data_IF_396029757285
#
_entry.id   IF_396029757285
#
_cell.length_a   1.000
_cell.length_b   1.000
_cell.length_c   1.000
_cell.angle_alpha   90.00
_cell.angle_beta   90.00
_cell.angle_gamma   90.00
#
_symmetry.space_group_name_H-M   'P 1'
#
loop_
_entity.id
_entity.type
_entity.pdbx_description
1 polymer ?
#
# COMPACT_ATOMS: atom_id res chain seq x y z
N UNK A 1 -12.82 1.44 -10.19
CA UNK A 1 -14.07 2.88 -9.43
C UNK A 1 -12.79 3.47 -8.72
N UNK A 2 -13.12 4.95 -8.79
CA UNK A 2 -11.95 5.83 -8.20
C UNK A 2 -12.75 6.73 -7.49
N UNK A 3 -11.75 6.80 -6.03
CA UNK A 3 -12.95 7.27 -5.19
C UNK A 3 -12.19 9.01 -5.35
N UNK A 4 -13.09 9.72 -4.96
CA UNK A 4 -12.88 11.54 -4.51
C UNK A 4 -11.50 11.55 -3.61
N UNK A 5 -10.99 12.64 -4.37
CA UNK A 5 -9.74 13.30 -3.33
C UNK A 5 -9.70 13.69 -2.57
N UNK A 6 -8.70 13.90 -1.25
CA UNK A 6 -9.64 14.74 0.07
C UNK A 6 -10.58 14.06 0.45
N UNK A 7 -10.88 13.28 0.90
CA UNK A 7 -12.09 12.27 1.54
C UNK A 7 -11.70 11.75 2.69
N UNK A 8 -12.25 11.18 3.41
CA UNK A 8 -12.59 10.35 5.22
C UNK A 8 -13.87 9.59 4.49
N UNK A 9 -13.93 8.13 4.32
CA UNK A 9 -14.20 7.68 4.23
C UNK A 9 -15.38 8.10 3.02
N UNK A 10 -15.01 8.07 1.48
CA UNK A 10 -16.25 8.46 0.66
C UNK A 10 -16.82 7.35 0.51
N UNK A 11 -16.60 6.14 0.64
CA UNK A 11 -17.75 4.86 0.55
C UNK A 11 -18.01 4.65 2.20
N UNK A 12 -19.35 4.55 1.77
CA UNK A 12 -20.24 4.23 3.46
C UNK A 12 -20.75 2.47 3.23
N UNK A 13 -21.36 2.04 4.04
CA UNK A 13 -22.10 1.25 4.29
C UNK A 13 -23.49 1.32 4.30
N UNK A 14 -23.96 0.05 3.49
CA UNK A 14 -25.51 0.25 3.07
C UNK A 14 -26.68 0.82 4.43
N UNK A 15 -26.52 0.97 5.23
CA UNK A 15 -26.93 1.75 6.44
C UNK A 15 -26.32 3.49 6.37
N UNK A 16 -25.76 3.29 6.18
CA UNK A 16 -25.37 5.45 5.76
C UNK A 16 -25.10 5.76 6.81
N UNK A 17 -24.32 5.10 8.26
CA UNK A 17 -24.45 5.53 9.40
C UNK A 17 -22.55 5.67 9.39
N UNK A 18 -22.16 6.60 10.78
CA UNK A 18 -20.86 6.37 10.10
C UNK A 18 -20.14 5.36 10.96
N UNK A 19 -19.06 4.94 10.80
CA UNK A 19 -18.89 2.87 11.25
C UNK A 19 -19.49 2.01 10.41
N UNK A 20 -20.40 1.95 10.20
CA UNK A 20 -20.87 1.04 8.83
C UNK A 20 -20.15 1.15 7.46
N UNK A 21 -18.94 0.18 8.05
CA UNK A 21 -17.63 0.33 6.62
C UNK A 21 -18.76 -0.64 5.49
N UNK A 22 -18.17 -0.57 3.87
CA UNK A 22 -18.53 -1.30 2.87
C UNK A 22 -18.16 -2.73 3.15
N UNK A 23 -17.95 -3.57 2.40
CA UNK A 23 -17.37 -4.66 2.03
C UNK A 23 -16.91 -4.85 0.64
N UNK A 24 -15.98 -4.90 0.33
CA UNK A 24 -15.55 -4.92 -1.49
C UNK A 24 -15.56 -6.49 -1.86
N UNK A 25 -15.31 -6.77 -3.36
CA UNK A 25 -15.22 -7.41 -3.74
C UNK A 25 -14.81 -7.23 -5.19
N UNK A 26 -13.70 -7.43 -5.21
CA UNK A 26 -12.44 -7.18 -6.61
C UNK A 26 -12.63 -8.92 -7.46
N UNK A 27 -13.55 -8.36 -8.22
CA UNK A 27 -13.58 -9.76 -9.16
C UNK A 27 -13.12 -9.60 -11.02
N UNK A 28 -12.04 -9.18 -10.95
CA UNK A 28 -11.26 -9.54 -12.02
C UNK A 28 -10.80 -10.79 -13.12
N UNK A 29 -10.50 -10.55 -14.15
CA UNK A 29 -10.01 -11.93 -15.05
C UNK A 29 -9.16 -12.87 -14.45
N UNK A 30 -8.83 -13.71 -14.69
CA UNK A 30 -7.45 -14.74 -14.60
C UNK A 30 -5.95 -13.32 -14.34
N UNK A 31 -5.01 -13.99 -13.78
CA UNK A 31 -3.65 -13.74 -13.88
C UNK A 31 -3.35 -14.07 -15.35
N UNK A 32 -2.65 -12.92 -15.86
CA UNK A 32 -2.09 -13.20 -17.01
C UNK A 32 -3.08 -12.46 -18.65
N UNK A 33 -4.19 -12.51 -18.33
CA UNK A 33 -4.79 -11.93 -19.08
C UNK A 33 -4.77 -10.15 -19.41
N UNK A 34 -4.63 -9.72 -20.27
CA UNK A 34 -5.29 -7.98 -20.48
C UNK A 34 -6.43 -8.02 -20.22
N UNK A 35 -6.41 -6.51 -19.96
CA UNK A 35 -7.59 -5.72 -19.79
C UNK A 35 -8.64 -6.27 -18.69
N UNK A 36 -8.35 -7.55 -17.84
CA UNK A 36 -9.49 -7.86 -16.79
C UNK A 36 -8.98 -7.27 -15.75
N UNK A 37 -8.75 -6.41 -15.13
CA UNK A 37 -8.51 -5.70 -13.45
C UNK A 37 -10.00 -5.24 -13.00
N UNK A 38 -10.02 -5.86 -11.70
CA UNK A 38 -11.04 -4.76 -10.87
C UNK A 38 -10.03 -3.71 -10.17
N UNK A 39 -10.34 -2.76 -10.65
CA UNK A 39 -9.47 -1.86 -9.47
C UNK A 39 -10.40 -0.99 -8.92
N UNK A 40 -9.67 -0.67 -7.68
CA UNK A 40 -9.94 0.30 -6.63
C UNK A 40 -9.23 1.24 -6.87
N UNK A 41 -9.07 2.78 -7.55
CA UNK A 41 -8.39 3.36 -7.00
C UNK A 41 -8.48 4.64 -5.87
N UNK A 42 -7.49 5.07 -5.46
CA UNK A 42 -7.26 6.13 -4.52
C UNK A 42 -6.66 7.25 -4.65
N UNK A 43 -6.53 8.20 -4.08
CA UNK A 43 -5.51 8.82 -4.61
C UNK A 43 -5.50 10.55 -3.92
N UNK A 44 -4.63 11.27 -3.55
CA UNK A 44 -4.89 13.18 -3.18
C UNK A 44 -5.29 12.75 -1.83
N UNK A 45 -5.16 12.24 -0.66
CA UNK A 45 -5.37 12.36 0.78
C UNK A 45 -6.24 11.62 1.21
N UNK A 46 -6.94 11.00 0.21
CA UNK A 46 -7.87 9.66 0.45
C UNK A 46 -7.79 8.83 1.98
N UNK A 47 -8.73 8.91 2.75
CA UNK A 47 -8.73 7.74 3.75
C UNK A 47 -9.85 6.91 3.53
N UNK A 48 -9.97 5.49 3.31
CA UNK A 48 -10.96 4.70 3.28
C UNK A 48 -10.75 3.68 4.27
N UNK A 49 -12.17 3.35 5.07
CA UNK A 49 -12.39 1.88 5.85
C UNK A 49 -13.32 1.05 5.53
N UNK A 50 -12.55 -0.23 5.14
CA UNK A 50 -13.64 -0.92 4.97
C UNK A 50 -13.92 -2.68 6.16
N UNK A 51 -14.80 -3.08 5.81
CA UNK A 51 -15.10 -3.81 6.95
C UNK A 51 -14.73 -4.97 5.83
N UNK A 52 -14.08 -4.88 4.57
CA UNK A 52 -13.52 -6.31 3.99
C UNK A 52 -13.22 -5.95 2.85
N UNK A 53 -12.42 -6.41 2.32
CA UNK A 53 -11.59 -6.34 0.73
C UNK A 53 -11.55 -7.98 0.54
N UNK A 54 -12.36 -8.42 -0.79
CA UNK A 54 -12.16 -9.72 -1.11
C UNK A 54 -12.24 -9.54 -2.78
N UNK A 55 -10.84 -10.12 -2.84
CA UNK A 55 -9.93 -10.54 -3.96
C UNK A 55 -10.46 -11.74 -4.46
N UNK A 56 -11.51 -11.64 -5.72
CA UNK A 56 -11.54 -13.04 -6.86
C UNK A 56 -10.61 -12.91 -8.02
N UNK A 57 -10.11 -14.30 -8.21
CA UNK A 57 -9.06 -14.29 -9.42
C UNK A 57 -7.99 -12.80 -9.62
N UNK A 58 -8.39 -11.94 -9.51
CA UNK A 58 -7.64 -10.57 -9.73
C UNK A 58 -8.33 -8.55 -9.54
N UNK A 59 -7.30 -7.88 -8.39
CA UNK A 59 -7.86 -7.14 -7.63
C UNK A 59 -6.70 -6.37 -7.82
N UNK A 60 -6.64 -4.93 -7.65
CA UNK A 60 -6.02 -4.07 -8.09
C UNK A 60 -6.19 -2.97 -7.71
N UNK A 61 -5.58 -2.58 -5.83
CA UNK A 61 -5.23 -0.85 -5.23
C UNK A 61 -4.55 -0.22 -6.19
N UNK A 62 -4.83 0.76 -6.79
CA UNK A 62 -4.24 1.84 -7.32
C UNK A 62 -4.13 3.21 -6.22
N UNK A 63 -3.23 3.47 -5.74
CA UNK A 63 -2.51 4.16 -5.35
C UNK A 63 -1.95 5.98 -5.61
N UNK A 64 -3.07 6.67 -5.73
CA UNK A 64 -2.27 8.04 -7.08
C UNK A 64 -2.04 9.36 -6.45
N UNK A 65 -0.94 9.68 -6.19
CA UNK A 65 -0.31 10.69 -6.38
C UNK A 65 -0.41 11.67 -4.58
N UNK A 66 -0.02 10.35 -3.81
CA UNK A 66 0.72 10.24 -2.37
C UNK A 66 1.73 10.94 -2.24
N UNK A 67 2.43 11.27 -3.29
CA UNK A 67 3.78 11.70 -3.06
C UNK A 67 3.48 13.32 -3.08
N UNK A 68 2.85 13.34 -3.96
CA UNK A 68 2.68 15.19 -4.40
C UNK A 68 2.63 16.30 -3.57
N UNK A 69 2.17 15.78 -2.27
CA UNK A 69 1.40 16.96 -1.79
C UNK A 69 1.73 16.74 -0.04
N UNK A 70 2.90 15.97 0.09
CA UNK A 70 2.68 15.10 1.39
C UNK A 70 1.65 15.00 2.21
N UNK A 71 0.19 13.75 1.36
CA UNK A 71 -0.48 13.52 2.17
C UNK A 71 -0.98 12.12 1.91
N UNK A 72 -1.14 11.66 3.43
CA UNK A 72 -1.50 10.33 2.78
C UNK A 72 -2.36 9.61 2.63
N UNK A 73 -2.40 8.53 1.41
CA UNK A 73 -3.66 7.71 0.93
C UNK A 73 -3.54 6.21 2.12
N UNK A 74 -4.53 6.04 2.66
CA UNK A 74 -4.50 4.98 3.42
C UNK A 74 -6.29 4.44 3.32
N UNK A 75 -5.91 2.93 3.34
CA UNK A 75 -6.95 1.88 2.88
C UNK A 75 -6.85 1.36 4.52
N UNK A 76 -7.85 1.35 5.43
CA UNK A 76 -7.93 0.48 6.48
C UNK A 76 -8.97 -0.81 6.12
N UNK A 77 -8.59 -2.06 6.66
CA UNK A 77 -9.59 -3.37 6.43
C UNK A 77 -9.39 -3.80 7.56
N UNK A 78 -10.97 -4.54 8.26
CA UNK A 78 -11.10 -4.83 9.15
C UNK A 78 -10.88 -6.32 8.93
N UNK A 79 -10.83 -7.05 6.87
CA UNK A 79 -10.73 -8.22 6.53
C UNK A 79 -10.46 -8.19 5.49
N UNK A 80 -9.10 -8.91 4.78
CA UNK A 80 -8.67 -8.99 3.76
C UNK A 80 -8.25 -10.38 3.38
N UNK A 81 -9.34 -10.85 2.18
CA UNK A 81 -9.03 -12.07 1.98
C UNK A 81 -8.56 -12.27 0.24
N UNK A 82 -8.27 -13.24 0.06
CA UNK A 82 -8.01 -13.47 -1.52
C UNK A 82 -8.46 -15.79 -1.84
N UNK A 83 -9.50 -15.52 -2.56
CA UNK A 83 -10.37 -16.53 -2.88
C UNK A 83 -9.47 -17.19 -4.13
N UNK A 84 -8.93 -18.36 -4.08
CA UNK A 84 -8.23 -19.16 -5.09
C UNK A 84 -6.94 -19.31 -4.59
N UNK A 85 -5.74 -20.26 -5.23
CA UNK A 85 -4.22 -20.46 -4.86
C UNK A 85 -3.71 -19.73 -5.83
N UNK A 86 -4.24 -19.20 -7.36
CA UNK A 86 -3.63 -18.43 -7.89
C UNK A 86 -4.14 -16.83 -8.38
N UNK A 87 -5.24 -16.71 -7.40
CA UNK A 87 -5.71 -15.36 -7.16
C UNK A 87 -4.67 -14.48 -6.78
N UNK A 88 -4.73 -12.74 -7.35
CA UNK A 88 -3.69 -12.57 -7.08
C UNK A 88 -4.33 -10.44 -6.54
N UNK A 89 -3.89 -9.98 -5.54
CA UNK A 89 -3.82 -8.53 -5.30
C UNK A 89 -2.55 -7.73 -5.69
N UNK A 90 -2.42 -6.94 -6.91
CA UNK A 90 -2.03 -6.09 -7.16
C UNK A 90 -1.94 -4.92 -6.71
N UNK A 91 -1.00 -4.19 -5.83
CA UNK A 91 -0.46 -2.93 -5.79
C UNK A 91 -0.04 -2.05 -6.64
N UNK A 92 -0.55 -1.03 -6.91
CA UNK A 92 0.17 -0.27 -8.31
C UNK A 92 0.03 1.20 -7.52
N UNK A 93 1.27 1.63 -7.98
CA UNK A 93 1.90 3.34 -8.24
C UNK A 93 1.81 3.55 -6.35
N UNK A 94 2.37 2.38 -5.78
CA UNK A 94 2.83 2.81 -4.55
C UNK A 94 3.39 3.39 -4.28
N UNK A 95 3.49 4.35 -3.22
CA UNK A 95 4.60 5.58 -2.44
C UNK A 95 4.92 4.91 -1.16
N UNK A 96 6.32 4.54 -0.42
CA UNK A 96 6.86 4.24 0.65
C UNK A 96 6.59 5.26 1.81
N UNK A 97 6.37 6.47 1.42
CA UNK A 97 6.50 7.59 2.33
C UNK A 97 4.66 8.29 2.43
N UNK A 98 3.46 7.67 1.68
CA UNK A 98 2.64 8.16 1.82
C UNK A 98 1.50 7.26 1.61
N UNK A 99 2.00 6.03 1.11
CA UNK A 99 0.68 5.46 0.83
C UNK A 99 0.45 3.80 2.10
N UNK A 100 -0.45 3.92 2.22
CA UNK A 100 -0.67 3.12 3.45
C UNK A 100 -1.87 1.70 3.63
N UNK A 101 -1.57 0.27 3.48
CA UNK A 101 -2.19 -0.48 3.55
C UNK A 101 -2.73 -1.44 5.02
N UNK A 102 -3.82 -0.98 5.58
CA UNK A 102 -3.42 -1.35 6.96
C UNK A 102 -4.73 -2.34 6.93
N UNK A 103 -3.99 -3.51 7.98
CA UNK A 103 -5.63 -4.72 8.33
C UNK A 103 -5.56 -4.53 10.00
N UNK A 104 -6.41 -4.90 10.32
CA UNK A 104 -6.80 -4.80 11.81
C UNK A 104 -5.81 -6.19 12.09
N UNK A 105 -5.27 -6.46 13.33
CA UNK A 105 -4.70 -6.77 13.79
C UNK A 105 -5.04 -8.84 14.16
N UNK A 106 -6.11 -8.36 14.71
CA UNK A 106 -7.14 -9.42 15.30
C UNK A 106 -7.49 -10.15 14.32
N UNK A 107 -7.56 -9.91 12.44
CA UNK A 107 -8.04 -10.74 11.80
C UNK A 107 -6.74 -10.79 11.18
N UNK A 108 -5.59 -10.19 10.68
CA UNK A 108 -4.61 -10.03 10.27
C UNK A 108 -3.37 -11.20 10.69
N UNK A 109 -3.38 -11.53 12.05
CA UNK A 109 -2.08 -12.40 12.49
C UNK A 109 -2.35 -13.91 11.98
N UNK A 110 -3.50 -14.71 11.75
CA UNK A 110 -3.72 -15.44 11.02
C UNK A 110 -3.92 -15.34 9.79
N UNK A 111 -4.59 -14.61 9.24
CA UNK A 111 -4.75 -14.96 7.74
C UNK A 111 -4.10 -13.99 6.73
N UNK A 112 -3.48 -13.11 7.26
CA UNK A 112 -2.42 -12.14 6.52
C UNK A 112 -1.09 -12.88 5.91
N UNK A 113 -0.10 -14.40 6.69
CA UNK A 113 0.93 -14.70 6.77
C UNK A 113 0.37 -15.39 5.06
N UNK A 114 -0.73 -16.59 5.02
CA UNK A 114 -0.95 -17.41 4.18
C UNK A 114 -0.73 -17.12 2.72
N UNK A 115 -0.93 -15.86 2.73
CA UNK A 115 -1.60 -14.55 1.41
C UNK A 115 -0.51 -14.08 0.93
N UNK A 116 0.49 -13.68 1.91
CA UNK A 116 1.35 -12.75 1.44
C UNK A 116 1.94 -13.03 0.15
N UNK A 117 2.61 -14.25 -0.13
CA UNK A 117 2.80 -14.18 -1.83
C UNK A 117 1.91 -13.68 -2.60
N UNK A 118 0.71 -13.81 -2.53
CA UNK A 118 -0.76 -13.69 -3.50
C UNK A 118 -0.26 -11.96 -3.87
N UNK A 119 0.11 -11.34 -2.63
CA UNK A 119 0.32 -9.62 -2.75
C UNK A 119 1.54 -9.05 -3.38
N UNK A 120 0.96 -8.57 -4.61
CA UNK A 120 2.58 -7.81 -5.39
C UNK A 120 2.04 -6.37 -5.48
N UNK A 121 3.39 -5.87 -5.28
CA UNK A 121 3.34 -4.67 -5.51
C UNK A 121 4.17 -3.88 -6.48
N UNK A 122 3.78 -3.59 -7.64
CA UNK A 122 4.32 -3.26 -9.21
C UNK A 122 5.78 -2.48 -8.67
N UNK A 123 7.07 -3.23 -9.49
CA UNK A 123 8.38 -2.54 -9.36
C UNK A 123 8.42 -2.13 -7.94
N UNK A 124 8.39 -3.38 -7.18
CA UNK A 124 9.04 -3.45 -5.42
C UNK A 124 9.19 -5.06 -5.56
N UNK A 125 9.75 -5.19 -4.24
CA UNK A 125 9.91 -6.59 -3.79
C UNK A 125 8.67 -7.31 -3.20
N UNK A 126 8.93 -8.50 -2.26
CA UNK A 126 7.79 -9.08 -1.92
C UNK A 126 7.33 -8.13 -1.09
N UNK A 127 6.13 -8.63 -1.14
CA UNK A 127 5.08 -8.12 0.07
C UNK A 127 5.09 -8.36 1.86
N UNK A 128 5.14 -7.86 2.41
CA UNK A 128 5.52 -8.44 3.74
C UNK A 128 4.29 -7.41 4.75
N UNK A 129 4.33 -8.02 6.05
CA UNK A 129 3.68 -7.08 6.95
C UNK A 129 4.62 -6.71 8.17
N UNK A 130 4.12 -6.11 8.89
CA UNK A 130 4.73 -4.97 10.14
C UNK A 130 3.97 -4.21 10.68
N UNK A 131 4.20 -3.89 12.23
CA UNK A 131 3.73 -2.95 13.09
C UNK A 131 3.86 -1.55 11.92
N UNK A 132 2.53 -0.94 12.18
CA UNK A 132 2.96 0.72 12.00
C UNK A 132 3.12 1.44 13.03
N UNK A 133 4.79 2.25 12.33
CA UNK A 133 5.42 3.14 13.01
C UNK A 133 4.98 4.28 13.92
N UNK A 134 3.72 4.55 13.30
CA UNK A 134 2.73 5.73 13.89
C UNK A 134 2.20 5.49 14.99
N UNK A 135 2.13 6.09 15.91
CA UNK A 135 1.17 5.98 17.36
C UNK A 135 -0.24 6.45 17.05
N UNK A 136 -0.97 5.38 17.48
CA UNK A 136 -1.83 5.50 17.16
C UNK A 136 -3.52 4.65 15.89
N UNK A 137 -2.32 3.56 15.54
CA UNK A 137 -2.16 2.49 15.03
C UNK A 137 -1.69 1.27 15.02
N UNK A 138 -1.84 1.10 16.39
CA UNK A 138 -1.26 0.08 17.10
C UNK A 138 -2.38 -1.57 16.67
N UNK A 139 -3.43 -1.20 16.50
CA UNK A 139 -4.18 -2.24 16.39
C UNK A 139 -4.77 -2.22 14.82
N UNK A 140 -3.61 -2.06 14.01
CA UNK A 140 -3.14 -2.55 12.47
C UNK A 140 -1.67 -3.17 12.09
N UNK A 141 -1.86 -4.31 11.19
CA UNK A 141 -0.53 -4.54 10.43
C UNK A 141 -0.65 -3.46 9.72
N UNK A 142 0.39 -3.48 8.92
CA UNK A 142 0.86 -2.60 8.07
C UNK A 142 1.10 -3.58 6.87
N UNK A 143 0.63 -3.68 5.43
CA UNK A 143 0.79 -4.49 4.40
C UNK A 143 2.21 -3.32 3.50
N UNK A 144 3.11 -3.78 2.92
CA UNK A 144 3.79 -3.06 2.72
C UNK A 144 5.16 -4.21 2.15
N UNK A 145 5.95 -3.66 0.64
CA UNK A 145 6.57 -3.93 0.42
C UNK A 145 7.83 -4.52 1.31
N UNK A 146 8.41 -5.66 0.22
CA UNK A 146 10.16 -5.43 1.39
C UNK A 146 10.92 -4.38 0.54
N UNK A 147 11.65 -3.58 1.36
CA UNK A 147 12.46 -2.03 1.42
C UNK A 147 13.53 -2.68 0.22
N UNK A 148 13.60 -2.28 -1.03
CA UNK A 148 14.37 -2.57 -1.79
C UNK A 148 15.75 -1.98 -1.64
N UNK A 149 16.70 -3.14 -1.33
CA UNK A 149 18.43 -2.67 -1.29
C UNK A 149 18.78 -1.40 -2.24
N UNK A 150 18.56 -1.04 -3.51
CA UNK A 150 18.76 -0.05 -4.15
C UNK A 150 18.72 1.19 -3.67
N UNK A 151 18.05 1.44 -3.33
CA UNK A 151 16.55 3.08 -2.63
C UNK A 151 17.62 3.20 -1.53
N UNK A 152 17.90 2.39 -0.36
CA UNK A 152 18.65 3.05 0.26
C UNK A 152 19.96 3.22 0.26
N UNK A 153 20.53 2.31 -0.80
CA UNK A 153 21.93 2.45 -1.43
C UNK A 153 22.31 3.69 -2.29
N UNK A 154 21.12 4.03 -2.77
CA UNK A 154 21.61 5.57 -3.51
C UNK A 154 21.61 6.59 -2.63
N UNK A 155 20.81 6.78 -1.87
CA UNK A 155 20.81 8.03 -0.87
C UNK A 155 22.38 8.00 -0.15
N UNK A 156 22.30 6.61 0.70
CA UNK A 156 23.95 6.68 1.31
C UNK A 156 25.24 6.37 0.57
N UNK A 157 25.33 6.43 -0.90
CA UNK A 157 26.12 6.11 -1.83
C UNK A 157 26.12 7.68 -2.50
N UNK A 158 24.95 8.74 -2.33
CA UNK A 158 25.41 10.00 -2.94
C UNK A 158 25.93 10.71 -1.59
N UNK A 159 25.30 10.86 -0.52
CA UNK A 159 25.72 11.84 0.54
C UNK A 159 27.41 11.17 0.58
N UNK A 160 28.07 9.93 0.92
CA UNK A 160 29.13 9.38 0.93
C UNK A 160 29.80 10.01 -0.17
N UNK A 161 29.83 9.73 -1.48
CA UNK A 161 30.51 10.83 -2.55
C UNK A 161 30.16 12.15 -2.58
N UNK A 162 29.34 13.13 -2.05
CA UNK A 162 29.05 14.32 -1.68
C UNK A 162 30.66 14.58 -0.83
N UNK A 163 30.51 14.19 0.29
CA UNK A 163 31.35 14.56 1.71
C UNK A 163 33.00 14.46 1.20
N UNK A 164 33.25 13.02 0.04
CA UNK A 164 34.47 12.89 -0.58
C UNK A 164 34.92 13.96 -1.22
N UNK A 165 34.07 14.42 -1.81
CA UNK A 165 34.36 15.43 -2.84
C UNK A 165 34.55 17.03 -2.11
N UNK A 166 33.56 17.09 -1.63
CA UNK A 166 34.14 18.23 -0.17
C UNK A 166 35.36 18.06 0.60
N UNK A 167 35.70 17.16 0.58
CA UNK A 167 37.13 17.33 1.61
C UNK A 167 38.51 16.90 0.86
N UNK A 168 38.04 16.44 -0.50
CA UNK A 168 39.54 16.94 -1.48
C UNK A 168 39.39 18.24 -1.89
N UNK A 169 38.47 18.73 -2.47
CA UNK A 169 38.40 20.64 -2.85
C UNK A 169 39.22 21.04 -1.39
N UNK A 170 38.49 21.16 -0.02
CA UNK A 170 39.33 21.50 1.17
C UNK A 170 41.11 21.69 0.85
N UNK A 171 41.62 20.06 0.88
CA UNK A 171 42.53 19.76 0.64
C UNK A 171 43.31 20.32 -0.46
N UNK A 172 42.63 20.91 -1.49
CA UNK A 172 43.60 21.45 -2.23
C UNK A 172 43.66 23.16 -2.12
N UNK A 173 42.91 23.82 -1.65
CA UNK A 173 42.78 25.08 -1.21
C UNK A 173 44.19 25.90 0.14
N UNK A 174 44.86 24.84 0.48
CA UNK A 174 45.60 25.07 1.60
C UNK A 174 46.82 24.35 0.77
#
# INVERSE_FOLDING_TARGET
MALPANQTNPLVGLGGHYGDFPFITLMGGPPGLPNEEAILRFGGNTKQSLRGLQIQDRGVVDFVGGALNGKENILYLDALTISGADAQLIIRNWDDRADYLLVRRSYGDVNIPPILNQIHFEGYGPAMWREHYLEGYSDYWQITPMPEPGTYGAIFGSLAFGLIVWRNKRRRTE
#
